data_IF_689154458481
#
_entry.id   IF_689154458481
#
_cell.length_a   1.000
_cell.length_b   1.000
_cell.length_c   1.000
_cell.angle_alpha   90.00
_cell.angle_beta   90.00
_cell.angle_gamma   90.00
#
_symmetry.space_group_name_H-M   'P 1'
#
loop_
_entity.id
_entity.type
_entity.pdbx_description
1 polymer ?
#
# COMPACT_ATOMS: atom_id res chain seq x y z
N UNK A 1 -39.17 11.77 2.87
CA UNK A 1 -39.61 10.44 3.69
C UNK A 1 -38.73 9.31 3.65
N UNK A 2 -38.38 8.38 4.88
CA UNK A 2 -37.33 8.28 5.67
C UNK A 2 -37.03 6.67 4.83
N UNK A 3 -35.87 6.11 4.38
CA UNK A 3 -35.78 5.35 3.83
C UNK A 3 -35.39 4.03 5.07
N UNK A 4 -36.27 2.85 4.84
CA UNK A 4 -35.43 2.03 6.32
C UNK A 4 -35.04 0.59 5.12
N UNK A 5 -34.01 -0.12 5.88
CA UNK A 5 -33.21 -1.06 5.22
C UNK A 5 -32.93 -2.12 6.38
N UNK A 6 -32.73 -3.64 6.64
CA UNK A 6 -32.23 -4.41 6.87
C UNK A 6 -31.56 -5.33 6.40
N UNK A 7 -30.21 -5.03 7.01
CA UNK A 7 -29.16 -6.60 6.59
C UNK A 7 -29.62 -7.65 6.31
N UNK A 8 -30.15 -7.84 7.65
CA UNK A 8 -30.99 -9.50 8.09
C UNK A 8 -29.88 -10.40 9.37
N UNK A 9 -29.08 -11.34 8.90
CA UNK A 9 -27.97 -12.04 9.34
C UNK A 9 -27.00 -12.27 8.56
N UNK A 10 -25.64 -11.56 9.56
CA UNK A 10 -24.29 -12.05 9.37
C UNK A 10 -23.48 -10.29 9.65
N UNK A 11 -22.60 -10.66 8.51
CA UNK A 11 -21.97 -9.19 8.09
C UNK A 11 -22.73 -8.40 7.10
N UNK A 12 -23.31 -7.18 7.26
CA UNK A 12 -24.04 -6.67 6.43
C UNK A 12 -23.31 -5.24 6.01
N UNK A 13 -22.90 -5.00 4.69
CA UNK A 13 -22.64 -3.60 4.21
C UNK A 13 -23.52 -2.53 3.62
N UNK A 14 -23.46 -1.41 3.77
CA UNK A 14 -24.29 -0.74 3.53
C UNK A 14 -23.18 0.30 2.24
N UNK A 15 -23.22 0.23 1.28
CA UNK A 15 -22.52 1.29 0.82
C UNK A 15 -23.34 2.49 0.21
N UNK A 16 -22.70 3.87 0.79
CA UNK A 16 -22.74 5.42 1.02
C UNK A 16 -22.05 5.98 -0.43
N UNK A 17 -22.55 6.26 -1.34
CA UNK A 17 -22.19 7.42 -2.19
C UNK A 17 -21.88 8.82 -2.08
N UNK A 18 -21.49 8.68 -0.60
CA UNK A 18 -20.75 10.24 -0.13
C UNK A 18 -19.67 10.30 0.30
N UNK A 19 -18.49 10.71 0.90
CA UNK A 19 -17.85 11.48 2.04
C UNK A 19 -18.43 11.07 3.24
N UNK A 20 -17.39 10.31 4.64
CA UNK A 20 -18.48 10.43 5.58
C UNK A 20 -18.85 11.48 6.39
N UNK A 21 -17.79 12.64 5.90
CA UNK A 21 -18.05 13.89 6.59
C UNK A 21 -19.40 14.97 6.04
N UNK A 22 -19.73 14.29 5.11
CA UNK A 22 -21.16 14.65 4.30
C UNK A 22 -22.29 13.94 5.00
N UNK A 23 -21.74 13.03 5.83
CA UNK A 23 -23.00 12.15 6.38
C UNK A 23 -23.04 12.44 7.77
N UNK A 24 -24.24 12.25 8.95
CA UNK A 24 -24.25 12.14 10.66
C UNK A 24 -24.95 10.91 10.69
N UNK A 25 -24.20 10.37 11.69
CA UNK A 25 -24.57 9.10 12.11
C UNK A 25 -25.10 9.40 13.47
N UNK A 26 -26.22 8.82 13.87
CA UNK A 26 -26.84 8.25 15.08
C UNK A 26 -27.68 7.21 15.39
N UNK A 27 -27.26 6.56 17.14
CA UNK A 27 -28.01 5.41 17.06
C UNK A 27 -29.25 5.78 18.14
N UNK A 28 -30.36 5.48 17.56
CA UNK A 28 -31.94 5.06 18.21
C UNK A 28 -32.64 3.94 18.65
N UNK A 29 -32.58 4.06 19.53
CA UNK A 29 -32.81 2.36 19.82
C UNK A 29 -31.81 1.43 19.30
N UNK A 30 -32.46 0.36 18.66
CA UNK A 30 -31.61 -0.37 17.84
C UNK A 30 -31.55 -0.58 16.25
N UNK A 31 -31.82 0.74 16.23
CA UNK A 31 -31.51 1.46 14.13
C UNK A 31 -30.74 3.02 14.43
N UNK A 32 -29.65 2.98 13.33
CA UNK A 32 -28.59 3.54 12.95
C UNK A 32 -29.74 4.75 12.07
N UNK A 33 -29.47 5.81 11.86
CA UNK A 33 -29.61 6.94 11.10
C UNK A 33 -28.64 7.28 10.60
N UNK A 34 -28.96 7.32 9.37
CA UNK A 34 -28.12 7.96 8.57
C UNK A 34 -28.72 9.28 7.60
N UNK A 35 -27.75 10.48 8.14
CA UNK A 35 -28.48 11.80 7.45
C UNK A 35 -27.56 12.30 6.69
N UNK A 36 -27.61 12.20 4.87
CA UNK A 36 -27.16 13.18 4.45
C UNK A 36 -27.18 14.71 4.71
N UNK A 37 -25.91 15.43 4.89
CA UNK A 37 -25.92 16.58 4.85
C UNK A 37 -26.47 17.89 4.00
N UNK A 38 -26.19 17.61 2.67
CA UNK A 38 -26.73 17.96 1.44
C UNK A 38 -28.28 17.92 1.30
N UNK A 39 -29.28 16.65 1.69
CA UNK A 39 -30.25 16.59 0.94
C UNK A 39 -31.08 16.72 2.49
N UNK A 40 -30.63 16.61 3.76
CA UNK A 40 -31.21 16.04 5.00
C UNK A 40 -31.94 14.99 4.86
N UNK A 41 -31.73 14.10 3.79
CA UNK A 41 -32.56 13.03 3.77
C UNK A 41 -32.14 11.80 4.61
N UNK A 42 -32.92 11.21 5.46
CA UNK A 42 -32.60 10.22 6.86
C UNK A 42 -33.02 8.47 6.28
N UNK A 43 -32.09 7.93 6.25
CA UNK A 43 -32.37 6.56 6.11
C UNK A 43 -32.13 5.54 7.62
N UNK A 44 -32.95 4.87 7.86
CA UNK A 44 -32.78 4.14 8.84
C UNK A 44 -31.88 2.67 8.59
N UNK A 45 -31.33 1.99 9.49
CA UNK A 45 -30.32 0.83 9.39
C UNK A 45 -30.59 -0.17 10.16
N UNK A 46 -31.06 -1.35 10.17
CA UNK A 46 -31.52 -2.27 11.54
C UNK A 46 -30.58 -3.63 10.75
N UNK A 47 -29.61 -4.11 11.51
CA UNK A 47 -28.71 -5.30 11.11
C UNK A 47 -27.76 -5.01 10.03
N UNK A 48 -27.43 -3.64 10.20
CA UNK A 48 -26.39 -3.74 9.33
C UNK A 48 -25.29 -3.45 9.92
N UNK A 49 -23.88 -3.60 9.59
CA UNK A 49 -22.64 -3.94 10.54
C UNK A 49 -21.35 -2.78 9.97
N UNK A 50 -21.68 -2.43 8.69
CA UNK A 50 -20.98 -1.34 8.04
C UNK A 50 -21.75 -1.05 7.10
N UNK A 51 -21.15 0.31 7.26
CA UNK A 51 -21.14 1.86 6.50
C UNK A 51 -19.59 2.19 5.11
N UNK A 52 -20.08 1.54 4.30
CA UNK A 52 -18.76 1.68 3.07
C UNK A 52 -19.01 2.90 2.64
N UNK A 53 -18.30 4.08 2.86
CA UNK A 53 -18.65 5.47 2.28
C UNK A 53 -16.92 5.78 1.08
N UNK A 54 -17.09 6.73 0.67
CA UNK A 54 -15.60 6.56 -0.63
C UNK A 54 -14.27 7.07 0.00
N UNK A 55 -14.31 7.81 1.22
CA UNK A 55 -13.17 7.64 2.54
C UNK A 55 -12.52 6.75 2.76
N UNK A 56 -13.65 6.27 3.97
CA UNK A 56 -13.73 5.29 5.12
C UNK A 56 -14.44 4.09 4.71
N UNK A 57 -14.67 3.23 5.83
CA UNK A 57 -15.49 2.46 6.40
C UNK A 57 -16.39 2.74 7.99
N UNK A 58 -17.18 2.91 8.32
CA UNK A 58 -17.34 2.70 9.55
C UNK A 58 -18.54 1.77 10.21
N UNK A 59 -17.65 1.33 11.09
CA UNK A 59 -18.81 -0.39 11.69
C UNK A 59 -19.62 0.49 12.78
N UNK A 60 -21.09 -0.46 13.02
CA UNK A 60 -22.13 0.30 13.56
C UNK A 60 -21.82 -0.66 14.83
N UNK A 61 -21.22 -1.95 14.89
CA UNK A 61 -21.63 -2.52 15.82
C UNK A 61 -20.51 -2.37 16.74
N UNK A 62 -20.40 -1.13 17.28
CA UNK A 62 -20.00 -0.32 18.56
C UNK A 62 -19.81 -1.70 19.79
N UNK A 63 -20.79 -2.23 20.07
CA UNK A 63 -20.96 -2.93 21.31
C UNK A 63 -20.76 -4.40 20.45
N UNK A 64 -20.14 -5.21 19.10
CA UNK A 64 -19.95 -5.89 18.80
C UNK A 64 -18.19 -6.18 18.16
N UNK A 65 -17.76 -6.88 16.82
CA UNK A 65 -16.45 -6.89 17.02
C UNK A 65 -15.62 -5.75 16.78
N UNK A 66 -15.75 -4.37 16.35
CA UNK A 66 -15.53 -3.22 15.75
C UNK A 66 -15.54 -2.57 17.23
N UNK A 67 -16.61 -2.92 17.98
CA UNK A 67 -16.45 -2.51 19.66
C UNK A 67 -15.21 -2.95 20.06
N UNK A 68 -15.24 -4.36 20.43
CA UNK A 68 -14.23 -4.92 20.71
C UNK A 68 -12.58 -4.23 20.57
N UNK A 69 -12.70 -4.67 18.94
CA UNK A 69 -11.18 -4.32 18.13
C UNK A 69 -10.63 -2.87 18.74
N UNK A 70 -11.89 -1.51 19.29
CA UNK A 70 -11.30 -0.29 19.58
C UNK A 70 -10.98 -0.41 21.30
N UNK A 71 -11.78 -0.83 21.91
CA UNK A 71 -11.39 -1.11 23.07
C UNK A 71 -9.92 -1.54 23.56
N UNK A 72 -9.94 -3.14 22.97
CA UNK A 72 -8.68 -3.79 23.30
C UNK A 72 -7.56 -2.74 22.71
N UNK A 73 -7.75 -2.04 21.54
CA UNK A 73 -6.60 -1.02 21.00
C UNK A 73 -6.22 -0.10 22.08
N UNK A 74 -7.10 0.64 22.12
CA UNK A 74 -7.25 1.56 23.48
C UNK A 74 -6.66 1.32 24.83
N UNK A 75 -7.02 -0.01 24.88
CA UNK A 75 -6.41 -0.56 26.54
C UNK A 75 -5.20 -1.03 26.34
N UNK A 76 -4.42 -1.28 25.42
CA UNK A 76 -3.03 -1.69 24.95
C UNK A 76 -2.34 -0.76 24.92
N UNK A 77 -2.58 0.53 24.52
CA UNK A 77 -1.81 1.61 24.07
C UNK A 77 -2.22 2.76 24.36
N UNK A 78 -3.24 3.07 25.08
CA UNK A 78 -3.49 4.23 25.87
C UNK A 78 -3.55 5.39 24.93
N UNK A 79 -4.22 4.94 24.03
CA UNK A 79 -4.46 5.78 22.44
C UNK A 79 -5.46 5.65 21.92
N UNK A 80 -6.60 6.23 21.17
CA UNK A 80 -6.95 6.14 20.34
C UNK A 80 -6.47 5.23 19.03
N UNK A 81 -7.09 4.30 18.82
CA UNK A 81 -6.35 3.68 17.27
C UNK A 81 -6.43 4.44 15.94
N UNK A 82 -5.32 4.33 15.11
CA UNK A 82 -4.77 4.93 13.74
C UNK A 82 -6.39 4.24 13.15
N UNK A 83 -6.81 4.69 12.17
CA UNK A 83 -8.36 3.72 11.48
C UNK A 83 -7.26 2.85 10.38
N UNK A 84 -5.94 2.47 10.15
CA UNK A 84 -5.36 1.40 9.32
C UNK A 84 -5.36 0.16 10.52
N UNK A 85 -4.39 0.48 11.45
CA UNK A 85 -4.24 -0.21 12.53
C UNK A 85 -5.48 -1.10 12.95
N UNK A 86 -6.35 -0.27 12.80
CA UNK A 86 -8.09 -0.61 13.39
C UNK A 86 -8.77 -1.57 12.66
N UNK A 87 -8.74 -0.93 11.63
CA UNK A 87 -9.08 -1.92 10.21
C UNK A 87 -8.69 -3.37 10.19
N UNK A 88 -6.88 -3.29 10.23
CA UNK A 88 -6.70 -4.64 10.70
C UNK A 88 -7.24 -5.98 11.52
N UNK A 89 -7.40 -5.20 12.86
CA UNK A 89 -7.87 -6.01 14.32
C UNK A 89 -9.19 -6.27 13.77
N UNK A 90 -10.08 -5.25 13.30
CA UNK A 90 -11.61 -5.47 12.67
C UNK A 90 -11.57 -6.62 11.72
N UNK A 91 -11.30 -6.78 10.77
CA UNK A 91 -11.16 -7.60 9.88
C UNK A 91 -10.52 -9.03 10.30
N UNK A 92 -9.46 -9.30 11.23
CA UNK A 92 -9.26 -10.29 11.56
C UNK A 92 -10.16 -10.75 12.65
N UNK A 93 -10.88 -10.31 13.52
CA UNK A 93 -11.74 -10.50 14.29
C UNK A 93 -13.11 -10.57 13.58
N UNK A 94 -13.48 -10.42 12.86
CA UNK A 94 -14.93 -10.24 11.94
C UNK A 94 -14.21 -11.70 11.08
N UNK A 95 -13.07 -12.39 10.68
CA UNK A 95 -12.98 -13.54 10.16
C UNK A 95 -12.80 -14.75 11.14
N UNK A 96 -12.79 -14.22 12.43
CA UNK A 96 -13.07 -15.76 13.33
C UNK A 96 -11.66 -15.91 14.32
N UNK A 97 -11.16 -14.50 14.54
CA UNK A 97 -9.46 -14.79 15.28
C UNK A 97 -10.68 -14.13 16.95
N UNK A 98 -10.36 -15.00 17.66
CA UNK A 98 -10.16 -14.41 19.33
C UNK A 98 -9.33 -13.28 19.90
N UNK A 99 -10.25 -12.79 20.47
CA UNK A 99 -9.60 -11.10 21.01
C UNK A 99 -9.01 -11.28 21.95
N UNK A 100 -8.56 -12.45 22.96
CA UNK A 100 -7.28 -12.98 23.45
C UNK A 100 -6.17 -13.41 22.35
N UNK A 101 -6.51 -13.63 21.43
CA UNK A 101 -5.66 -13.90 20.45
C UNK A 101 -4.88 -12.90 19.91
N UNK A 102 -5.70 -11.63 19.64
CA UNK A 102 -5.17 -10.43 19.30
C UNK A 102 -4.95 -9.90 20.39
N UNK A 103 -5.16 -9.62 21.46
CA UNK A 103 -4.27 -9.49 22.41
C UNK A 103 -2.90 -9.62 22.96
N UNK A 104 -3.09 -10.87 22.90
CA UNK A 104 -1.47 -12.01 22.66
C UNK A 104 -0.89 -11.09 22.16
N UNK A 105 -0.96 -10.70 20.76
CA UNK A 105 0.01 -9.98 19.74
C UNK A 105 0.46 -8.77 20.08
N UNK A 106 -0.58 -7.88 21.14
CA UNK A 106 -0.28 -6.67 21.31
C UNK A 106 0.48 -6.38 22.31
N UNK A 107 0.63 -7.62 22.98
CA UNK A 107 1.22 -7.66 24.66
C UNK A 107 2.90 -8.09 23.77
N UNK A 108 3.02 -8.57 22.75
CA UNK A 108 4.18 -8.69 22.14
C UNK A 108 4.99 -7.70 21.19
N UNK A 109 4.13 -6.90 21.04
CA UNK A 109 4.02 -5.43 20.00
C UNK A 109 5.50 -4.20 20.67
N UNK A 110 6.31 -4.60 20.12
CA UNK A 110 7.27 -2.77 20.47
C UNK A 110 6.10 -1.83 21.20
N UNK A 111 5.29 -1.54 20.52
CA UNK A 111 4.81 -0.29 21.58
C UNK A 111 4.01 -0.53 22.80
N UNK A 112 3.50 -1.90 22.98
CA UNK A 112 3.37 -2.21 24.27
C UNK A 112 4.19 -2.48 25.15
N UNK A 113 5.48 -2.69 24.42
CA UNK A 113 6.84 -3.11 25.04
C UNK A 113 7.32 -1.97 25.87
N UNK A 114 7.25 -0.47 24.85
CA UNK A 114 7.94 1.03 24.85
C UNK A 114 6.68 1.26 26.18
N UNK A 115 5.21 1.21 26.33
CA UNK A 115 4.28 1.91 26.97
C UNK A 115 4.73 1.35 28.61
N UNK A 116 5.06 -0.08 28.45
CA UNK A 116 5.16 -0.72 30.05
C UNK A 116 6.61 -0.39 30.33
N UNK A 117 7.28 0.18 29.56
CA UNK A 117 8.93 0.42 29.76
C UNK A 117 9.84 -0.97 29.68
N UNK A 118 9.40 -1.93 29.75
CA UNK A 118 10.13 -3.38 29.76
C UNK A 118 9.47 -4.64 29.29
N UNK A 119 9.79 -5.42 28.55
CA UNK A 119 9.40 -6.77 28.02
C UNK A 119 8.96 -7.82 28.39
N UNK A 120 9.56 -7.31 30.13
CA UNK A 120 9.20 -8.35 31.23
C UNK A 120 8.38 -7.75 32.39
N UNK A 121 7.52 -6.74 32.50
CA UNK A 121 6.84 -6.12 33.41
C UNK A 121 6.73 -7.58 34.84
N UNK A 122 7.10 -7.12 36.13
CA UNK A 122 6.18 -7.56 37.32
C UNK A 122 4.51 -7.78 37.17
N UNK A 123 4.07 -8.89 37.30
CA UNK A 123 2.39 -9.19 37.26
C UNK A 123 1.79 -7.36 38.25
N UNK A 124 2.24 -7.36 39.96
CA UNK A 124 2.32 -5.73 40.23
C UNK A 124 2.24 -4.83 38.83
N UNK A 125 3.23 -4.65 38.46
CA UNK A 125 3.71 -3.37 37.43
C UNK A 125 2.35 -3.40 36.31
N UNK A 126 2.50 -4.52 35.89
CA UNK A 126 1.73 -5.00 34.92
C UNK A 126 0.27 -4.57 35.10
N UNK A 127 -0.62 -5.48 36.31
CA UNK A 127 -1.98 -4.76 36.93
C UNK A 127 -2.11 -3.50 37.08
N UNK A 128 -0.81 -2.97 37.84
CA UNK A 128 -1.18 -1.17 37.98
C UNK A 128 -0.98 -0.06 36.87
N UNK A 129 -0.17 -0.87 35.79
CA UNK A 129 0.07 -0.08 34.63
C UNK A 129 -1.46 -0.13 33.83
N UNK A 130 -1.87 -1.36 33.92
CA UNK A 130 -3.39 -1.65 33.91
C UNK A 130 -4.46 -0.31 33.49
N UNK A 131 -4.54 -0.95 35.12
CA UNK A 131 -5.44 0.45 35.69
C UNK A 131 -5.40 2.02 35.33
N UNK A 132 -4.15 2.10 35.35
CA UNK A 132 -3.78 3.95 34.78
C UNK A 132 -3.89 4.37 33.66
N UNK A 133 -3.55 3.15 32.53
CA UNK A 133 -3.78 3.93 31.51
C UNK A 133 -5.11 3.17 30.78
N UNK A 134 -5.74 1.69 31.11
CA UNK A 134 -7.03 1.32 30.63
C UNK A 134 -8.12 2.46 31.06
N UNK A 135 -7.88 2.76 32.59
CA UNK A 135 -9.26 3.00 33.33
C UNK A 135 -8.62 4.19 34.02
N UNK A 136 -7.33 5.06 33.61
CA UNK A 136 -7.20 6.48 34.06
C UNK A 136 -7.56 7.07 35.44
N UNK A 137 -7.11 5.69 36.42
CA UNK A 137 -6.83 5.59 37.53
C UNK A 137 -6.19 4.54 39.04
N UNK A 138 -5.58 5.42 39.73
CA UNK A 138 -4.82 4.09 40.57
C UNK A 138 -5.72 2.70 41.03
N UNK A 139 -5.35 1.66 41.08
CA UNK A 139 -5.56 0.37 41.84
C UNK A 139 -6.13 0.60 42.91
N UNK A 140 -7.39 0.00 43.26
CA UNK A 140 -7.70 0.02 44.96
C UNK A 140 -7.09 -1.00 44.86
N UNK A 141 -7.09 -1.73 46.48
CA UNK A 141 -5.90 -2.66 46.95
C UNK A 141 -6.80 -4.12 46.16
N UNK A 142 -8.28 -4.75 46.47
CA UNK A 142 -8.82 -5.49 46.77
C UNK A 142 -8.56 -5.71 45.15
N UNK A 143 -9.12 -5.15 43.96
CA UNK A 143 -9.30 -5.03 42.85
C UNK A 143 -7.63 -5.62 41.85
N UNK A 144 -6.57 -4.84 42.72
CA UNK A 144 -5.69 -5.18 42.34
C UNK A 144 -4.99 -6.49 42.60
N UNK A 145 -5.17 -7.22 43.78
CA UNK A 145 -4.77 -8.17 44.40
C UNK A 145 -5.58 -9.47 43.95
N UNK A 146 -6.78 -9.25 43.59
CA UNK A 146 -7.63 -9.92 42.69
C UNK A 146 -6.79 -10.51 41.19
N UNK A 147 -6.63 -9.53 40.15
CA UNK A 147 -5.81 -9.75 38.98
C UNK A 147 -4.39 -10.45 39.00
N UNK A 148 -3.83 -9.96 40.40
CA UNK A 148 -2.61 -10.54 40.94
C UNK A 148 -2.59 -12.00 41.14
N UNK A 149 -3.87 -12.40 42.02
CA UNK A 149 -4.03 -13.80 42.32
C UNK A 149 -4.05 -14.91 41.22
N UNK A 150 -5.19 -13.95 39.99
CA UNK A 150 -5.31 -14.35 39.14
C UNK A 150 -4.39 -15.04 37.95
N UNK A 151 -3.47 -14.14 38.15
CA UNK A 151 -2.08 -14.10 36.95
C UNK A 151 -1.07 -15.07 37.94
N UNK A 152 -0.73 -15.11 39.18
CA UNK A 152 -0.46 -16.13 40.16
C UNK A 152 -0.77 -17.26 39.79
N UNK A 153 -2.25 -17.80 39.35
CA UNK A 153 -2.99 -18.89 39.33
C UNK A 153 -2.91 -19.46 37.80
N UNK A 154 -2.42 -18.96 37.05
CA UNK A 154 -1.58 -19.23 36.19
C UNK A 154 -2.55 -18.61 34.90
N UNK A 155 -3.30 -17.67 34.88
CA UNK A 155 -4.14 -16.92 33.92
C UNK A 155 -3.13 -16.11 32.79
N UNK A 156 -3.38 -15.75 31.72
CA UNK A 156 -2.49 -15.56 30.57
C UNK A 156 -2.55 -14.36 30.73
N UNK A 157 -1.76 -13.25 30.39
CA UNK A 157 -1.81 -11.67 30.49
C UNK A 157 -2.51 -10.95 29.37
N UNK A 158 -3.06 -11.76 28.57
CA UNK A 158 -4.41 -11.20 27.18
C UNK A 158 -5.42 -11.67 28.01
N UNK A 159 -5.40 -12.53 29.14
CA UNK A 159 -7.06 -12.40 29.22
C UNK A 159 -7.13 -11.22 30.57
N UNK A 160 -5.98 -11.31 31.03
CA UNK A 160 -6.35 -9.87 32.04
C UNK A 160 -6.20 -8.78 31.45
N UNK A 161 -5.54 -8.41 30.18
CA UNK A 161 -5.61 -7.28 29.12
C UNK A 161 -7.25 -6.99 28.12
N UNK A 162 -7.72 -8.20 28.10
CA UNK A 162 -9.05 -8.17 27.30
C UNK A 162 -10.10 -7.99 28.30
N UNK A 163 -9.50 -8.52 29.84
CA UNK A 163 -10.99 -8.52 30.80
C UNK A 163 -10.65 -6.70 31.19
N UNK A 164 -9.70 -6.00 31.13
CA UNK A 164 -9.92 -4.27 31.67
C UNK A 164 -10.53 -4.03 30.31
N UNK A 165 -10.12 -4.14 29.25
CA UNK A 165 -10.61 -3.75 28.00
C UNK A 165 -12.17 -3.84 27.69
N UNK A 166 -12.85 -5.09 28.09
CA UNK A 166 -14.13 -4.99 28.08
C UNK A 166 -15.17 -4.94 29.58
N UNK A 167 -14.23 -4.14 30.10
CA UNK A 167 -15.18 -3.80 31.63
C UNK A 167 -15.86 -2.83 31.36
N UNK A 168 -16.74 -3.09 32.12
CA UNK A 168 -17.68 -2.14 32.02
C UNK A 168 -17.13 -0.29 32.33
N UNK A 169 -16.57 -0.17 33.00
CA UNK A 169 -15.83 0.85 32.94
C UNK A 169 -14.79 1.58 31.94
N UNK A 170 -14.27 0.49 31.36
CA UNK A 170 -13.77 0.91 29.84
C UNK A 170 -14.57 1.34 28.83
N UNK A 171 -15.98 0.40 28.66
CA UNK A 171 -16.88 0.62 27.83
C UNK A 171 -17.62 1.91 27.88
N UNK A 172 -17.51 2.16 29.06
CA UNK A 172 -18.33 3.77 29.28
C UNK A 172 -17.23 5.21 29.11
N UNK A 173 -15.75 4.77 29.56
CA UNK A 173 -14.46 5.50 29.03
C UNK A 173 -14.82 6.20 27.14
N UNK A 174 -14.90 4.79 26.47
CA UNK A 174 -15.16 4.96 25.04
C UNK A 174 -15.97 5.14 24.68
N UNK A 175 -17.21 5.52 25.32
CA UNK A 175 -18.49 4.94 25.02
C UNK A 175 -18.92 6.85 23.82
N UNK A 176 -18.44 7.57 24.04
CA UNK A 176 -18.53 8.65 23.29
C UNK A 176 -17.52 9.04 21.83
N UNK A 177 -16.85 7.93 22.27
CA UNK A 177 -15.54 7.69 20.45
C UNK A 177 -16.48 7.27 20.06
N UNK A 178 -17.15 6.25 20.29
CA UNK A 178 -18.33 5.17 19.22
C UNK A 178 -19.30 5.19 19.43
N UNK A 179 -19.83 6.47 19.81
CA UNK A 179 -21.04 6.92 19.89
C UNK A 179 -21.75 7.25 18.55
N UNK A 180 -20.59 7.36 17.74
CA UNK A 180 -21.14 7.64 16.19
C UNK A 180 -20.77 6.39 15.03
N UNK A 181 -20.31 5.52 15.42
CA UNK A 181 -19.98 4.47 14.67
C UNK A 181 -18.45 4.55 14.89
N UNK A 182 -17.55 3.47 14.46
CA UNK A 182 -16.34 3.55 14.70
C UNK A 182 -15.62 3.29 13.20
N UNK A 183 -14.80 4.47 13.11
CA UNK A 183 -14.13 4.93 11.67
C UNK A 183 -12.87 4.20 10.83
N UNK A 184 -12.57 3.36 10.13
CA UNK A 184 -11.44 2.89 10.38
C UNK A 184 -11.18 2.48 8.55
N UNK A 185 -10.11 2.31 7.98
CA UNK A 185 -9.77 1.86 6.86
C UNK A 185 -9.85 0.10 6.53
N UNK A 186 -10.92 0.09 6.02
CA UNK A 186 -10.22 -1.90 5.57
C UNK A 186 -9.50 -2.29 5.55
N UNK A 187 -9.40 -2.92 6.04
CA UNK A 187 -8.13 -3.91 5.60
C UNK A 187 -8.35 -5.47 5.04
N UNK A 188 -8.31 -5.29 3.68
CA UNK A 188 -8.33 -6.19 2.91
C UNK A 188 -7.17 -7.60 3.00
N UNK A 189 -7.54 -8.23 4.06
CA UNK A 189 -5.69 -9.52 3.67
C UNK A 189 -6.28 -9.84 2.53
N UNK A 190 -5.69 -9.17 1.13
CA UNK A 190 -5.15 -9.46 -0.03
C UNK A 190 -3.85 -10.18 0.64
N UNK A 191 -3.96 -11.42 1.04
CA UNK A 191 -2.56 -12.34 1.47
C UNK A 191 -0.93 -11.59 0.79
N UNK A 192 -0.28 -11.18 1.79
CA UNK A 192 0.99 -10.76 1.17
C UNK A 192 1.28 -12.16 -0.02
N UNK A 193 1.78 -11.12 -1.47
CA UNK A 193 1.56 -12.34 -2.35
C UNK A 193 2.51 -13.38 -2.28
N UNK A 194 2.23 -14.50 -2.44
CA UNK A 194 3.28 -15.44 -2.79
C UNK A 194 4.54 -15.54 -3.39
N UNK A 195 5.67 -16.36 -3.39
CA UNK A 195 6.50 -16.54 -3.88
C UNK A 195 6.33 -16.09 -5.24
N UNK A 196 5.25 -16.53 -6.19
CA UNK A 196 4.63 -16.49 -7.66
C UNK A 196 4.18 -14.84 -8.06
N UNK A 197 4.01 -14.80 -9.15
CA UNK A 197 3.30 -13.79 -9.98
C UNK A 197 2.09 -13.19 -9.32
N UNK A 198 2.05 -12.59 -8.45
CA UNK A 198 0.04 -12.47 -8.58
C UNK A 198 -0.14 -11.51 -8.78
N UNK A 199 -1.56 -11.72 -9.55
CA UNK A 199 -2.44 -10.65 -10.03
C UNK A 199 -3.50 -10.36 -9.09
N UNK A 200 -3.97 -8.90 -8.29
CA UNK A 200 -4.65 -8.87 -7.39
C UNK A 200 -5.36 -7.28 -8.18
N UNK A 201 -6.82 -8.16 -8.00
CA UNK A 201 -7.69 -6.25 -7.89
C UNK A 201 -7.62 -5.63 -6.78
N UNK A 202 -7.43 -4.46 -6.83
CA UNK A 202 -7.74 -3.49 -5.85
C UNK A 202 -9.47 -3.38 -6.10
N UNK A 203 -9.91 -2.79 -4.31
CA UNK A 203 -11.37 -2.32 -4.76
C UNK A 203 -11.08 -0.87 -4.96
N UNK A 204 -12.11 -0.12 -5.48
CA UNK A 204 -11.90 0.86 -5.72
C UNK A 204 -12.97 1.88 -4.91
N UNK A 205 -13.55 1.49 -3.99
CA UNK A 205 -14.19 1.70 -2.86
C UNK A 205 -13.98 2.06 -1.75
N UNK A 206 -12.52 1.69 -1.47
CA UNK A 206 -11.95 1.98 0.01
C UNK A 206 -10.36 1.93 -0.27
N UNK A 207 -9.41 2.67 0.61
CA UNK A 207 -8.28 2.39 0.56
C UNK A 207 -7.50 0.76 0.85
N UNK A 208 -6.61 0.25 0.33
CA UNK A 208 -5.82 -1.03 0.33
C UNK A 208 -4.34 -0.88 0.62
N UNK A 209 -4.06 -1.80 1.41
CA UNK A 209 -2.27 -2.29 1.10
C UNK A 209 -2.35 -3.83 1.12
N UNK A 210 -1.21 -3.39 -0.07
CA UNK A 210 -1.15 -4.79 -0.97
C UNK A 210 0.64 -4.94 -0.86
N UNK A 211 0.86 -5.73 -0.15
CA UNK A 211 2.44 -6.25 -0.18
C UNK A 211 2.39 -7.32 -1.57
N UNK A 212 2.85 -7.43 -2.27
CA UNK A 212 3.08 -8.69 -3.43
C UNK A 212 4.01 -9.94 -2.77
N UNK A 213 4.85 -9.71 -2.07
CA UNK A 213 6.13 -10.58 -1.83
C UNK A 213 6.57 -10.65 -2.82
N UNK A 214 7.17 -12.17 -3.04
CA UNK A 214 8.35 -11.74 -4.40
C UNK A 214 7.63 -12.47 -5.69
N UNK A 215 8.24 -11.95 -7.01
CA UNK A 215 7.42 -12.10 -7.63
C UNK A 215 7.75 -11.34 -8.82
N UNK A 216 6.94 -11.11 -9.86
CA UNK A 216 6.39 -9.87 -10.41
C UNK A 216 5.17 -9.98 -10.00
N UNK A 217 4.50 -8.26 -9.39
CA UNK A 217 2.86 -8.82 -9.16
C UNK A 217 2.63 -7.43 -9.28
N UNK A 218 0.90 -7.62 -9.80
CA UNK A 218 0.29 -6.70 -10.06
C UNK A 218 -1.33 -6.57 -9.27
N UNK A 219 -1.01 -5.22 -9.11
CA UNK A 219 -2.07 -4.57 -8.49
C UNK A 219 -2.97 -4.38 -9.71
N UNK A 220 -4.72 -4.46 -9.39
CA UNK A 220 -5.47 -4.10 -10.36
C UNK A 220 -6.63 -3.43 -10.51
N UNK A 221 -6.75 -2.38 -10.77
CA UNK A 221 -7.74 -1.49 -10.91
C UNK A 221 -8.67 -1.30 -12.07
N UNK A 222 -9.48 -1.46 -11.76
CA UNK A 222 -10.70 -1.26 -12.63
C UNK A 222 -11.23 -0.34 -13.36
N UNK A 223 -10.69 0.43 -13.33
CA UNK A 223 -10.78 2.44 -14.02
C UNK A 223 -9.87 2.47 -14.44
N UNK A 224 -9.99 4.12 -15.49
CA UNK A 224 -9.03 4.44 -15.87
C UNK A 224 -7.67 4.94 -14.83
N UNK A 225 -6.29 4.98 -15.56
CA UNK A 225 -5.15 5.83 -14.87
C UNK A 225 -5.38 6.81 -14.61
N UNK A 226 -6.36 8.14 -15.72
CA UNK A 226 -6.52 9.56 -15.55
C UNK A 226 -7.18 9.26 -13.96
N UNK A 227 -8.00 8.56 -13.54
CA UNK A 227 -8.89 8.82 -12.46
C UNK A 227 -7.60 8.85 -11.15
N UNK A 228 -6.06 8.45 -11.16
CA UNK A 228 -5.28 8.38 -10.37
C UNK A 228 -3.92 8.75 -10.52
N UNK A 229 -3.30 9.23 -9.33
CA UNK A 229 -2.17 9.27 -9.37
C UNK A 229 -1.26 8.37 -8.38
N UNK A 230 -0.27 7.84 -9.19
CA UNK A 230 0.67 7.04 -8.29
C UNK A 230 2.25 7.77 -7.93
N UNK A 231 2.45 7.82 -6.30
CA UNK A 231 3.81 8.54 -5.99
C UNK A 231 4.27 7.21 -4.78
N UNK A 232 5.73 7.83 -5.22
CA UNK A 232 6.35 6.63 -4.56
C UNK A 232 6.63 7.52 -2.96
N UNK A 233 6.53 6.49 -1.93
CA UNK A 233 6.78 7.35 -0.65
C UNK A 233 7.15 6.62 0.69
N UNK A 234 8.02 6.98 1.26
CA UNK A 234 8.79 5.65 2.44
C UNK A 234 8.86 4.66 2.30
N UNK A 235 9.09 4.32 0.99
CA UNK A 235 9.39 2.87 0.58
C UNK A 235 8.79 1.91 0.16
N UNK A 236 7.38 2.67 -0.18
CA UNK A 236 6.24 2.01 -1.12
C UNK A 236 5.52 2.95 -1.65
N UNK A 237 4.66 2.21 -2.68
CA UNK A 237 3.69 3.34 -4.03
C UNK A 237 2.71 3.77 -3.02
N UNK A 238 2.14 4.62 -3.68
CA UNK A 238 1.06 5.08 -2.91
C UNK A 238 0.41 4.78 -3.96
N UNK A 239 -1.37 4.60 -4.36
CA UNK A 239 -2.06 4.63 -5.75
C UNK A 239 -3.29 5.61 -4.72
N UNK A 240 -3.74 6.91 -5.28
CA UNK A 240 -4.29 7.94 -4.97
C UNK A 240 -5.36 8.01 -5.52
N UNK A 241 -6.72 7.64 -5.43
CA UNK A 241 -7.76 8.27 -6.53
C UNK A 241 -8.11 9.61 -6.20
N UNK A 242 -8.20 10.11 -7.58
CA UNK A 242 -8.29 11.95 -7.72
C UNK A 242 -9.93 11.73 -7.32
N UNK A 243 -10.79 10.64 -7.44
CA UNK A 243 -12.11 11.01 -7.55
C UNK A 243 -12.69 11.06 -5.93
N UNK A 244 -11.98 10.18 -4.94
CA UNK A 244 -12.34 9.88 -3.58
C UNK A 244 -11.35 10.94 -2.59
N UNK A 245 -10.52 10.52 -2.91
CA UNK A 245 -8.75 11.09 -1.90
C UNK A 245 -8.47 9.93 -1.26
N UNK A 246 -9.18 8.48 -1.27
CA UNK A 246 -8.32 7.54 -1.43
C UNK A 246 -6.98 7.02 -1.37
N UNK A 247 -6.14 6.88 -0.33
CA UNK A 247 -4.80 6.10 -0.51
C UNK A 247 -4.43 4.63 -0.63
N UNK A 248 -4.67 4.18 -1.66
CA UNK A 248 -4.00 3.05 -1.31
C UNK A 248 -2.30 3.10 -1.23
N UNK A 249 -1.23 1.46 -0.40
CA UNK A 249 -0.41 1.34 -0.45
C UNK A 249 0.24 0.19 -0.93
N UNK A 250 1.04 0.27 -1.84
CA UNK A 250 2.26 -1.27 -2.30
C UNK A 250 3.08 -1.10 -1.85
N UNK A 251 3.32 -2.40 -1.47
CA UNK A 251 4.88 -2.97 -1.54
C UNK A 251 5.15 -4.12 -2.38
N UNK A 252 6.66 -4.09 -2.44
CA UNK A 252 7.09 -5.76 -3.35
C UNK A 252 5.66 -5.96 -4.79
N UNK A 253 5.15 -4.70 -4.95
CA UNK A 253 4.28 -4.46 -6.61
C UNK A 253 5.32 -3.90 -7.66
N UNK A 254 5.58 -4.26 -8.56
CA UNK A 254 6.01 -4.32 -10.21
C UNK A 254 5.20 -3.62 -10.91
N UNK A 255 3.43 -3.83 -10.73
CA UNK A 255 3.00 -3.32 -11.89
C UNK A 255 1.55 -3.06 -11.35
N UNK A 256 0.81 -1.49 -11.87
CA UNK A 256 -0.55 -1.50 -11.31
C UNK A 256 -1.30 -1.40 -12.82
N UNK A 257 -2.07 -1.91 -13.26
CA UNK A 257 -2.82 -2.52 -14.30
C UNK A 257 -3.97 -1.80 -14.46
N UNK A 258 -4.28 -0.80 -15.00
CA UNK A 258 -5.84 0.25 -15.47
C UNK A 258 -6.27 -0.35 -16.19
N UNK A 259 -7.72 0.26 -16.38
CA UNK A 259 -8.56 -0.40 -17.59
C UNK A 259 -7.78 0.14 -19.20
N UNK A 260 -6.89 0.97 -19.29
CA UNK A 260 -6.40 1.45 -20.47
C UNK A 260 -5.15 1.62 -20.71
N UNK A 261 -4.39 1.50 -19.43
CA UNK A 261 -2.84 1.55 -19.42
C UNK A 261 -1.99 0.54 -18.44
N UNK A 262 -0.96 0.17 -18.45
CA UNK A 262 -0.30 -0.83 -17.15
C UNK A 262 1.02 0.79 -16.71
N UNK A 263 0.97 0.88 -15.29
CA UNK A 263 2.74 1.60 -14.97
C UNK A 263 3.17 0.79 -13.97
N UNK A 264 4.33 0.42 -14.74
CA UNK A 264 5.18 -0.33 -14.06
C UNK A 264 6.09 0.76 -13.35
N UNK A 265 6.37 0.11 -11.79
CA UNK A 265 6.77 0.52 -10.65
C UNK A 265 8.38 -0.07 -10.32
N UNK A 266 9.38 -0.95 -10.97
CA UNK A 266 10.49 -1.28 -11.16
C UNK A 266 11.22 -0.46 -11.76
N UNK A 267 11.48 0.80 -11.80
CA UNK A 267 11.71 1.84 -12.31
C UNK A 267 13.49 1.90 -12.05
N UNK A 268 13.80 1.32 -11.14
CA UNK A 268 15.40 0.42 -11.43
C UNK A 268 15.28 -1.05 -12.04
N UNK A 269 14.12 -1.80 -12.15
CA UNK A 269 14.17 -2.62 -12.88
C UNK A 269 14.10 -2.98 -14.20
N UNK A 270 13.40 -3.94 -14.83
CA UNK A 270 12.83 -4.34 -15.83
C UNK A 270 12.42 -3.25 -17.34
N UNK A 271 11.61 -2.43 -16.31
CA UNK A 271 10.98 -1.65 -16.75
C UNK A 271 11.87 -0.27 -17.14
N UNK A 272 12.06 -0.06 -15.93
CA UNK A 272 13.39 1.30 -16.26
C UNK A 272 14.17 1.03 -16.97
N UNK A 273 15.32 0.03 -16.91
CA UNK A 273 16.19 -0.66 -18.43
C UNK A 273 15.50 -0.17 -19.90
N UNK A 274 14.57 -1.01 -19.96
CA UNK A 274 13.60 -0.66 -21.05
C UNK A 274 13.46 0.55 -21.17
N UNK A 275 13.10 1.66 -20.52
CA UNK A 275 12.75 2.32 -20.92
C UNK A 275 14.14 3.98 -21.18
N UNK A 276 15.29 3.39 -20.37
CA UNK A 276 16.51 4.20 -20.20
C UNK A 276 17.17 3.39 -21.68
N UNK A 277 17.05 2.62 -21.76
CA UNK A 277 17.28 2.00 -23.26
C UNK A 277 16.82 2.36 -24.67
N UNK A 278 15.89 2.85 -24.68
CA UNK A 278 14.98 3.29 -25.43
C UNK A 278 15.41 4.46 -25.92
N UNK A 279 15.38 5.42 -24.57
CA UNK A 279 15.62 6.96 -24.90
C UNK A 279 17.07 7.01 -25.20
N UNK A 280 17.76 5.78 -24.84
CA UNK A 280 19.37 5.86 -25.31
C UNK A 280 19.52 6.22 -27.01
N UNK A 281 18.70 4.76 -26.98
CA UNK A 281 19.14 4.53 -28.17
C UNK A 281 18.44 5.39 -30.00
N UNK A 282 17.26 5.57 -29.56
CA UNK A 282 16.15 6.86 -30.56
C UNK A 282 15.96 8.50 -29.94
N UNK A 283 16.51 8.75 -28.65
CA UNK A 283 16.83 9.90 -28.47
C UNK A 283 15.32 10.48 -28.40
N UNK A 284 14.21 9.79 -27.92
CA UNK A 284 12.51 9.98 -27.70
C UNK A 284 12.39 9.42 -26.53
N UNK A 285 11.30 9.41 -25.94
CA UNK A 285 10.26 9.17 -25.05
C UNK A 285 9.87 7.69 -26.10
N UNK A 286 10.29 6.43 -25.53
CA UNK A 286 9.50 5.38 -26.22
C UNK A 286 7.67 5.42 -26.11
N UNK A 287 7.29 4.50 -27.24
CA UNK A 287 6.00 4.39 -27.81
C UNK A 287 5.36 3.42 -26.49
N UNK A 288 4.24 3.36 -26.01
CA UNK A 288 3.20 3.05 -24.89
C UNK A 288 3.58 1.45 -25.35
N UNK A 289 3.31 1.17 -26.56
CA UNK A 289 3.01 -0.64 -27.02
C UNK A 289 4.21 -1.25 -27.06
N UNK A 290 5.39 -0.06 -27.86
CA UNK A 290 6.71 -0.94 -28.00
C UNK A 290 8.08 -0.95 -27.01
N UNK A 291 7.03 0.05 -25.82
CA UNK A 291 7.44 -0.70 -25.02
C UNK A 291 7.10 -1.38 -23.65
N UNK A 292 6.32 -1.68 -23.98
CA UNK A 292 5.50 -2.95 -23.87
C UNK A 292 5.85 -4.61 -23.93
N UNK A 293 6.04 -4.08 -25.38
CA UNK A 293 6.50 -5.36 -26.03
C UNK A 293 8.19 -5.60 -25.52
N UNK A 294 8.69 -5.08 -24.86
CA UNK A 294 10.10 -4.89 -24.75
C UNK A 294 10.59 -5.46 -23.32
N UNK A 295 9.21 -4.62 -22.40
CA UNK A 295 9.19 -4.80 -20.87
C UNK A 295 8.82 -6.58 -20.96
N UNK A 296 7.78 -6.98 -21.72
CA UNK A 296 7.19 -8.39 -22.04
C UNK A 296 8.20 -9.54 -22.34
N UNK A 297 9.42 -9.28 -23.29
CA UNK A 297 10.11 -9.97 -23.48
C UNK A 297 11.31 -10.02 -22.74
N UNK A 298 11.68 -8.54 -22.24
CA UNK A 298 12.72 -9.01 -20.85
C UNK A 298 12.18 -9.66 -19.54
N UNK A 299 10.94 -8.76 -19.45
CA UNK A 299 10.23 -10.15 -17.91
C UNK A 299 10.04 -11.77 -18.27
N UNK A 300 10.17 -12.01 -19.30
CA UNK A 300 10.62 -13.45 -19.87
C UNK A 300 12.08 -13.75 -20.24
N UNK A 301 12.57 -13.21 -19.64
CA UNK A 301 14.36 -13.02 -19.67
C UNK A 301 14.87 -12.98 -20.61
N UNK A 302 14.65 -12.07 -21.92
CA UNK A 302 15.71 -11.49 -22.72
C UNK A 302 16.48 -10.67 -21.93
N UNK A 303 17.58 -10.37 -22.48
CA UNK A 303 18.62 -9.47 -21.65
C UNK A 303 18.68 -8.53 -22.06
N UNK A 304 19.18 -7.55 -21.37
CA UNK A 304 19.23 -5.83 -21.65
C UNK A 304 19.99 -5.74 -23.46
N UNK A 305 21.36 -6.51 -23.02
CA UNK A 305 21.87 -6.54 -24.41
C UNK A 305 21.32 -7.11 -25.60
N UNK A 306 20.84 -7.90 -25.59
CA UNK A 306 19.64 -8.44 -26.81
C UNK A 306 18.53 -7.68 -27.19
N UNK A 307 18.30 -7.02 -26.64
CA UNK A 307 17.67 -5.73 -26.95
C UNK A 307 17.99 -4.82 -27.28
N UNK A 308 19.22 -4.28 -27.06
CA UNK A 308 20.21 -3.66 -27.43
C UNK A 308 20.86 -3.54 -28.77
N UNK A 309 20.81 -5.19 -29.29
CA UNK A 309 21.32 -5.23 -30.23
C UNK A 309 20.06 -5.25 -31.47
N UNK A 310 19.20 -5.63 -31.17
CA UNK A 310 18.07 -5.74 -31.72
C UNK A 310 17.37 -3.86 -32.34
N UNK A 311 18.15 -3.27 -31.18
CA UNK A 311 17.60 -1.63 -31.38
C UNK A 311 18.90 -1.33 -32.29
N UNK A 312 20.09 -1.21 -32.54
CA UNK A 312 21.34 -0.79 -33.28
C UNK A 312 20.95 -1.90 -34.98
N UNK A 313 20.25 -2.59 -34.99
CA UNK A 313 19.89 -3.41 -35.98
C UNK A 313 19.02 -2.61 -36.94
N UNK A 314 17.80 -1.94 -35.93
CA UNK A 314 16.77 -1.73 -36.07
C UNK A 314 16.69 -0.67 -37.22
N UNK A 315 15.61 -0.24 -38.45
CA UNK A 315 15.86 0.58 -38.94
C UNK A 315 15.61 1.78 -38.43
N UNK A 316 14.86 2.26 -37.33
CA UNK A 316 15.10 3.46 -37.08
C UNK A 316 16.18 4.23 -36.41
N UNK A 317 17.14 3.19 -35.61
CA UNK A 317 18.72 3.25 -35.22
C UNK A 317 19.52 3.88 -36.34
N UNK A 318 19.56 3.15 -37.78
CA UNK A 318 19.62 3.51 -38.61
C UNK A 318 19.60 5.05 -38.94
N UNK A 319 18.50 5.39 -39.17
CA UNK A 319 18.37 6.61 -39.56
C UNK A 319 18.26 7.78 -38.33
N UNK A 320 18.36 7.76 -37.12
CA UNK A 320 19.21 8.15 -36.32
C UNK A 320 20.92 8.43 -36.49
N UNK A 321 21.17 7.73 -37.03
CA UNK A 321 22.87 7.61 -36.69
C UNK A 321 22.96 8.22 -38.21
N UNK A 322 22.34 8.10 -39.20
CA UNK A 322 21.92 8.46 -40.58
C UNK A 322 22.72 7.40 -41.56
N UNK A 323 23.45 6.22 -40.94
CA UNK A 323 24.30 4.81 -41.95
C UNK A 323 23.95 3.80 -40.98
N UNK A 324 23.69 3.18 -41.66
CA UNK A 324 23.44 1.11 -40.93
C UNK A 324 24.60 1.00 -40.48
N UNK A 325 26.05 1.23 -40.80
CA UNK A 325 27.20 0.64 -40.91
C UNK A 325 27.85 2.26 -40.09
N UNK A 326 28.03 2.74 -39.25
CA UNK A 326 28.76 3.98 -38.85
C UNK A 326 30.23 3.53 -38.45
N UNK A 327 31.54 4.27 -38.63
CA UNK A 327 32.28 4.05 -37.80
C UNK A 327 32.04 3.77 -36.31
N UNK A 328 33.66 3.43 -35.84
CA UNK A 328 33.38 3.41 -34.17
C UNK A 328 33.11 4.35 -33.38
N UNK A 329 34.10 5.87 -33.87
CA UNK A 329 33.87 7.44 -33.90
C UNK A 329 33.13 7.65 -33.83
N UNK A 330 31.76 7.53 -35.12
CA UNK A 330 31.06 7.90 -35.41
C UNK A 330 29.87 7.28 -34.42
N UNK A 331 29.39 6.42 -34.32
CA UNK A 331 28.99 5.56 -33.31
C UNK A 331 29.42 5.96 -31.83
N UNK A 332 30.11 5.73 -31.36
CA UNK A 332 30.32 6.30 -29.75
C UNK A 332 30.21 7.71 -29.82
N UNK A 333 30.28 8.93 -30.68
CA UNK A 333 29.90 10.19 -31.24
C UNK A 333 28.68 10.29 -30.79
N UNK A 334 27.79 9.46 -31.64
CA UNK A 334 26.44 9.63 -31.48
C UNK A 334 25.50 9.11 -29.87
N UNK A 335 26.15 8.14 -29.69
CA UNK A 335 25.57 7.64 -28.23
C UNK A 335 26.47 8.98 -27.01
N UNK A 336 27.02 9.83 -26.91
CA UNK A 336 27.21 11.19 -26.05
C UNK A 336 26.14 12.07 -26.82
N UNK A 337 25.94 12.32 -27.81
CA UNK A 337 25.07 13.44 -28.30
C UNK A 337 23.42 12.72 -27.99
N UNK A 338 23.17 11.59 -28.39
CA UNK A 338 21.66 11.30 -27.82
C UNK A 338 21.78 10.92 -26.69
N UNK A 339 22.64 10.17 -25.82
CA UNK A 339 21.90 9.77 -24.49
C UNK A 339 22.45 10.99 -23.39
N UNK A 340 23.53 11.38 -23.58
CA UNK A 340 24.12 12.55 -22.84
C UNK A 340 24.03 13.99 -23.17
N UNK A 341 23.29 14.03 -24.44
CA UNK A 341 23.30 15.47 -24.59
C UNK A 341 24.52 16.32 -24.81
N UNK A 342 25.56 15.38 -25.03
CA UNK A 342 26.71 16.67 -25.12
C UNK A 342 27.96 15.67 -26.02
N UNK A 343 28.82 16.96 -25.98
CA UNK A 343 30.00 16.11 -26.87
C UNK A 343 30.63 15.10 -25.82
N UNK A 344 31.73 14.26 -26.61
CA UNK A 344 32.48 12.99 -26.00
C UNK A 344 33.67 14.14 -24.97
N UNK A 345 34.10 13.97 -24.14
CA UNK A 345 35.69 14.49 -24.01
C UNK A 345 36.59 13.17 -24.04
N UNK A 346 37.67 13.96 -24.77
CA UNK A 346 39.00 12.90 -25.23
C UNK A 346 39.17 11.79 -24.39
N UNK A 347 39.05 11.60 -23.06
CA UNK A 347 39.40 10.35 -22.47
C UNK A 347 38.38 9.47 -22.60
N UNK A 348 37.03 10.24 -22.47
CA UNK A 348 35.57 9.43 -22.12
C UNK A 348 35.45 8.56 -24.48
N UNK A 349 35.86 9.39 -24.94
CA UNK A 349 36.28 8.80 -26.57
C UNK A 349 37.12 7.85 -26.60
N UNK A 350 38.00 7.97 -25.72
CA UNK A 350 39.17 7.12 -26.32
C UNK A 350 39.01 5.86 -25.59
N UNK A 351 38.44 5.74 -24.37
CA UNK A 351 38.14 4.73 -23.60
C UNK A 351 37.01 3.85 -24.36
N UNK A 352 36.11 4.29 -24.86
CA UNK A 352 34.78 3.37 -25.62
C UNK A 352 35.77 2.86 -27.16
N UNK A 353 36.69 3.89 -27.70
CA UNK A 353 37.61 3.21 -29.01
C UNK A 353 38.18 1.94 -28.84
N UNK A 354 38.89 2.44 -27.67
CA UNK A 354 39.37 0.91 -27.23
C UNK A 354 38.85 -0.24 -26.37
N UNK A 355 37.79 0.09 -25.71
CA UNK A 355 36.78 -1.22 -26.05
C UNK A 355 36.34 -1.79 -27.42
N UNK A 356 35.71 -1.44 -28.24
CA UNK A 356 35.47 -1.65 -29.89
C UNK A 356 36.62 -1.74 -29.96
N UNK A 357 37.99 -1.67 -30.29
CA UNK A 357 39.12 -2.34 -30.96
C UNK A 357 39.57 -3.33 -30.07
N UNK A 358 39.05 -3.73 -28.57
CA UNK A 358 39.13 -5.01 -27.71
C UNK A 358 38.50 -5.95 -28.44
N UNK A 359 37.36 -5.78 -29.20
CA UNK A 359 36.53 -6.60 -29.30
C UNK A 359 35.24 -6.52 -28.53
N UNK A 360 34.64 -5.62 -27.78
CA UNK A 360 33.68 -5.26 -27.05
C UNK A 360 32.34 -5.30 -27.69
N UNK A 361 31.54 -5.70 -28.34
CA UNK A 361 30.53 -5.71 -29.22
C UNK A 361 29.45 -4.43 -28.86
N UNK A 362 28.77 -3.62 -29.74
CA UNK A 362 28.53 -2.18 -30.08
C UNK A 362 27.02 -2.06 -29.07
N UNK A 363 26.24 -3.28 -28.69
CA UNK A 363 25.24 -3.06 -27.88
C UNK A 363 25.68 -3.40 -26.29
N UNK A 364 26.85 -3.99 -25.87
CA UNK A 364 27.30 -3.60 -24.80
C UNK A 364 27.94 -1.93 -24.63
N UNK A 365 28.23 -1.00 -25.76
CA UNK A 365 28.79 0.04 -25.65
C UNK A 365 27.49 0.80 -24.99
N UNK A 366 26.02 0.56 -25.90
CA UNK A 366 24.78 1.21 -25.67
C UNK A 366 24.21 1.13 -24.56
N UNK A 367 24.45 -0.49 -23.94
CA UNK A 367 23.99 -0.43 -22.47
C UNK A 367 25.16 -0.09 -21.28
N UNK A 368 25.80 0.54 -21.79
CA UNK A 368 26.99 1.10 -21.01
C UNK A 368 26.68 2.89 -20.52
N UNK A 369 26.18 2.94 -22.24
CA UNK A 369 25.80 4.47 -22.02
C UNK A 369 24.30 5.04 -21.33
N UNK A 370 23.36 3.71 -21.47
CA UNK A 370 21.94 4.13 -21.44
C UNK A 370 21.84 3.64 -19.28
N UNK A 371 22.74 2.83 -19.02
CA UNK A 371 22.63 1.83 -17.38
C UNK A 371 23.82 3.08 -17.33
N UNK A 372 24.61 4.13 -17.52
CA UNK A 372 25.40 5.40 -16.76
C UNK A 372 24.31 5.93 -15.55
N UNK A 373 25.26 6.24 -14.41
CA UNK A 373 24.98 7.24 -13.77
C UNK A 373 24.27 8.59 -13.77
N UNK A 374 24.89 9.16 -15.07
CA UNK A 374 24.82 10.23 -15.87
C UNK A 374 22.96 10.13 -16.79
N UNK A 375 23.03 9.14 -17.35
CA UNK A 375 21.73 8.72 -18.04
C UNK A 375 20.58 8.60 -16.89
N UNK A 376 20.76 7.73 -15.89
CA UNK A 376 19.99 7.19 -14.84
C UNK A 376 19.38 8.17 -13.99
N UNK A 377 20.34 9.57 -13.82
CA UNK A 377 20.17 11.12 -13.10
C UNK A 377 19.01 11.74 -14.06
N UNK A 378 19.59 11.92 -15.09
CA UNK A 378 18.64 12.66 -16.15
C UNK A 378 17.15 12.06 -16.14
N UNK A 379 16.92 11.16 -16.34
CA UNK A 379 15.39 9.99 -16.40
C UNK A 379 15.05 10.16 -15.43
N UNK A 380 15.37 10.39 -13.50
CA UNK A 380 15.01 9.88 -12.68
C UNK A 380 13.50 10.36 -12.63
N UNK A 381 13.68 11.99 -12.86
CA UNK A 381 12.19 12.34 -12.44
C UNK A 381 11.30 12.21 -13.15
N UNK A 382 11.39 11.54 -14.98
CA UNK A 382 10.75 11.43 -15.79
C UNK A 382 10.06 9.88 -15.41
N UNK A 383 10.87 9.01 -14.54
CA UNK A 383 10.19 8.14 -14.07
C UNK A 383 9.63 7.79 -12.86
N UNK A 384 9.44 9.13 -11.72
CA UNK A 384 9.21 9.25 -10.65
C UNK A 384 7.97 8.52 -9.92
N UNK A 385 7.12 8.59 -10.83
CA UNK A 385 5.50 8.11 -10.85
C UNK A 385 5.01 7.08 -11.17
N UNK A 386 6.22 6.28 -11.44
CA UNK A 386 6.25 4.35 -12.90
C UNK A 386 6.11 5.34 -14.35
N UNK A 387 6.24 4.03 -15.26
CA UNK A 387 6.30 3.86 -15.91
C UNK A 387 4.79 3.78 -17.16
N UNK A 388 4.36 4.46 -17.68
CA UNK A 388 3.31 4.05 -18.44
C UNK A 388 3.64 3.28 -19.49
N UNK A 389 2.88 2.06 -19.80
CA UNK A 389 3.22 1.57 -20.81
C UNK A 389 1.51 0.57 -20.99
N UNK A 390 1.46 -0.21 -22.73
CA UNK A 390 0.32 -0.81 -22.81
C UNK A 390 1.20 -2.66 -22.83
N UNK A 391 0.93 -3.24 -22.15
CA UNK A 391 1.08 -4.14 -22.37
C UNK A 391 0.90 -5.21 -23.78
N UNK A 392 1.88 -5.77 -23.46
CA UNK A 392 1.88 -6.82 -25.20
C UNK A 392 1.18 -8.35 -24.60
N UNK A 393 0.38 -8.85 -25.61
CA UNK A 393 -0.42 -10.11 -25.41
C UNK A 393 -1.99 -9.89 -25.74
#
# INVERSE_FOLDING_TARGET
MTSAYDGGAGLDTAAVAAQHDKVALAKVGDTWQVTEAATGKVSALTNVERLAFADVTVALDTDGVAGQAFRLYQAAFDRAPDAEGLGYWIGRLDAGASLTGVAREFLKSPEFVKLMGTATPTDDAFVTALYRNVLHREPDAAGKQWWVNELKAGAARETVLTGFAESAENQAAVADDTAHGIAYVPFVDSTAGTADNDRVTLPTAAPVKLDGGSGRDTAVIGAEHDSFTLKHASGSWQVVDATTGSVSTLTNVERVAFSDVTVALDVDGVAGQAFRLYQAAFNRAPDLAGLGFWIGDMDQGASLDSVARAFIASSEFTKLVGTATPSDEAFVTAMYHNVLHREPDAPGMQFWLEALHNGTPRELVLTGFSESAENQAALVGVMANGIEYVPFG
#
